data_IF_116039690676
#
_entry.id   IF_116039690676
#
_cell.length_a   1.000
_cell.length_b   1.000
_cell.length_c   1.000
_cell.angle_alpha   90.00
_cell.angle_beta   90.00
_cell.angle_gamma   90.00
#
_symmetry.space_group_name_H-M   'P 1'
#
loop_
_entity.id
_entity.type
_entity.pdbx_description
1 polymer ?
#
# COMPACT_ATOMS: atom_id res chain seq x y z
N UNK A 1 -62.17 91.71 -19.13
CA UNK A 1 -61.76 90.64 -19.90
C UNK A 1 -61.53 89.76 -18.57
N UNK A 2 -62.09 88.70 -18.37
CA UNK A 2 -61.84 87.67 -17.12
C UNK A 2 -61.44 86.46 -17.58
N UNK A 3 -60.19 86.21 -16.94
CA UNK A 3 -59.22 85.14 -17.41
C UNK A 3 -60.43 83.67 -16.24
N UNK A 4 -60.70 82.81 -17.06
CA UNK A 4 -60.95 81.66 -16.60
C UNK A 4 -59.91 80.95 -15.87
N UNK A 5 -59.65 80.74 -14.37
CA UNK A 5 -58.79 79.72 -14.07
C UNK A 5 -59.26 78.74 -14.70
N UNK A 6 -58.59 77.65 -15.14
CA UNK A 6 -58.78 75.62 -15.07
C UNK A 6 -57.95 75.66 -13.82
N UNK A 7 -59.28 74.84 -12.84
CA UNK A 7 -58.32 74.11 -11.74
C UNK A 7 -58.51 72.81 -12.22
N UNK A 8 -57.35 71.83 -12.24
CA UNK A 8 -56.67 70.69 -12.51
C UNK A 8 -57.20 69.88 -11.20
N UNK A 9 -58.18 69.12 -10.82
CA UNK A 9 -57.94 68.41 -10.01
C UNK A 9 -56.97 67.04 -9.73
N UNK A 10 -56.42 66.62 -9.27
CA UNK A 10 -55.38 65.48 -9.07
C UNK A 10 -56.21 64.06 -9.61
N UNK A 11 -56.16 63.35 -10.21
CA UNK A 11 -56.72 61.91 -10.75
C UNK A 11 -55.96 61.42 -9.37
N UNK A 12 -56.77 60.41 -8.38
CA UNK A 12 -56.77 59.64 -7.56
C UNK A 12 -56.07 59.32 -7.76
N UNK A 13 -55.07 58.62 -6.94
CA UNK A 13 -53.92 57.43 -6.96
C UNK A 13 -55.08 56.30 -6.55
N UNK A 14 -55.04 55.24 -7.61
CA UNK A 14 -55.87 54.23 -7.89
C UNK A 14 -54.75 53.48 -6.67
N UNK A 15 -55.23 52.80 -5.72
CA UNK A 15 -54.25 52.16 -4.46
C UNK A 15 -54.48 50.86 -5.56
N UNK A 16 -53.65 50.01 -5.79
CA UNK A 16 -53.32 48.84 -6.53
C UNK A 16 -53.55 47.77 -5.20
N UNK A 17 -55.16 47.37 -4.75
CA UNK A 17 -55.59 46.48 -3.81
C UNK A 17 -54.19 45.31 -3.97
N UNK A 18 -53.31 45.22 -2.94
CA UNK A 18 -52.05 44.07 -2.98
C UNK A 18 -53.22 42.71 -2.71
N UNK A 19 -52.79 41.86 -3.83
CA UNK A 19 -53.73 41.00 -3.67
C UNK A 19 -53.01 39.83 -2.41
N UNK A 20 -53.77 39.43 -1.77
CA UNK A 20 -52.88 38.36 -0.65
C UNK A 20 -53.96 37.44 -0.49
N UNK A 21 -53.59 35.79 -0.80
CA UNK A 21 -54.38 34.91 0.02
C UNK A 21 -54.35 34.92 0.83
N UNK A 22 -55.70 34.27 2.01
CA UNK A 22 -55.83 34.51 2.92
C UNK A 22 -55.93 33.33 3.72
N UNK A 23 -56.28 32.64 4.91
CA UNK A 23 -57.12 31.29 4.82
C UNK A 23 -58.34 31.88 5.79
N UNK A 24 -59.27 31.82 6.10
CA UNK A 24 -60.68 32.08 6.64
C UNK A 24 -61.42 30.40 7.13
N UNK A 25 -61.51 30.30 8.48
CA UNK A 25 -62.22 29.23 9.06
C UNK A 25 -63.77 29.59 8.63
N UNK A 26 -64.28 28.86 8.19
CA UNK A 26 -65.81 28.63 7.94
C UNK A 26 -66.75 27.28 8.09
N UNK A 27 -68.03 27.12 8.10
CA UNK A 27 -69.01 26.45 8.22
C UNK A 27 -69.53 26.04 6.90
N UNK A 28 -70.06 24.75 6.34
CA UNK A 28 -71.19 24.39 5.39
C UNK A 28 -71.97 23.31 5.63
N UNK A 29 -73.23 23.73 5.36
CA UNK A 29 -74.17 22.62 5.94
C UNK A 29 -74.46 21.64 4.61
N UNK A 30 -74.30 20.36 4.52
CA UNK A 30 -74.97 19.32 3.89
C UNK A 30 -75.37 18.33 4.56
N UNK A 31 -76.64 18.03 3.94
CA UNK A 31 -77.63 16.98 4.32
C UNK A 31 -78.18 17.50 5.56
N UNK A 32 -78.30 18.82 6.33
CA UNK A 32 -78.75 18.80 7.80
C UNK A 32 -77.86 18.84 8.44
N UNK A 33 -76.12 18.90 8.53
CA UNK A 33 -74.94 18.56 8.84
C UNK A 33 -74.22 19.33 9.02
N UNK A 34 -73.44 20.14 9.85
CA UNK A 34 -72.73 21.35 10.10
C UNK A 34 -71.23 20.92 9.62
N UNK A 35 -70.52 21.18 9.00
CA UNK A 35 -68.94 21.30 9.02
C UNK A 35 -67.96 21.97 9.02
N UNK A 36 -67.38 21.92 9.54
CA UNK A 36 -65.99 22.93 9.93
C UNK A 36 -65.42 22.83 8.31
N UNK A 37 -64.54 23.82 7.84
CA UNK A 37 -63.91 23.54 7.08
C UNK A 37 -63.03 25.26 6.93
N UNK A 38 -62.09 25.41 6.18
CA UNK A 38 -60.98 26.44 5.85
C UNK A 38 -61.47 26.92 4.79
N UNK A 39 -61.60 28.31 3.87
CA UNK A 39 -61.22 29.05 2.86
C UNK A 39 -60.37 29.62 2.70
N UNK A 40 -59.43 29.36 1.36
CA UNK A 40 -58.67 30.56 1.06
C UNK A 40 -58.80 31.40 0.16
N UNK A 41 -59.13 32.50 0.09
CA UNK A 41 -59.56 33.88 -1.21
C UNK A 41 -58.74 34.80 -0.61
N UNK A 42 -59.02 36.08 -1.33
CA UNK A 42 -58.42 37.38 -1.72
C UNK A 42 -57.07 37.67 -2.64
N UNK A 43 -57.69 36.45 -3.89
CA UNK A 43 -56.25 36.98 -5.05
C UNK A 43 -57.65 36.63 -6.20
N UNK A 44 -56.96 37.29 -7.58
CA UNK A 44 -57.56 36.88 -8.62
C UNK A 44 -57.03 36.33 -9.37
N UNK A 45 -57.27 35.81 -10.68
CA UNK A 45 -57.10 35.21 -11.99
C UNK A 45 -58.03 35.89 -12.48
N UNK A 46 -57.32 35.81 -14.15
CA UNK A 46 -58.23 36.59 -15.23
C UNK A 46 -59.25 37.68 -14.76
N UNK A 47 -59.02 38.48 -13.48
CA UNK A 47 -59.97 39.77 -13.61
C UNK A 47 -61.05 38.96 -12.16
N UNK A 48 -61.37 37.76 -12.13
CA UNK A 48 -62.45 36.98 -11.32
C UNK A 48 -61.71 36.54 -10.25
N UNK A 49 -62.43 36.99 -8.88
CA UNK A 49 -62.31 36.31 -7.52
C UNK A 49 -62.01 35.22 -7.30
N UNK A 50 -60.98 34.58 -6.64
CA UNK A 50 -60.87 33.41 -6.54
C UNK A 50 -61.02 32.40 -5.04
N UNK A 51 -61.73 31.35 -4.68
CA UNK A 51 -61.91 30.77 -3.36
C UNK A 51 -61.48 29.31 -3.72
N UNK A 52 -60.83 28.85 -2.88
CA UNK A 52 -61.01 27.15 -2.39
C UNK A 52 -61.09 26.76 -1.12
N UNK A 53 -61.82 25.67 -0.82
CA UNK A 53 -61.93 24.82 0.44
C UNK A 53 -61.05 23.99 0.40
N UNK A 54 -60.99 23.76 2.13
CA UNK A 54 -60.32 22.64 2.62
C UNK A 54 -60.65 22.51 3.90
N UNK A 55 -60.49 20.70 4.64
CA UNK A 55 -60.74 20.28 5.46
C UNK A 55 -60.00 20.59 6.33
N UNK A 56 -58.31 20.51 6.01
CA UNK A 56 -57.51 20.76 6.80
C UNK A 56 -56.86 21.95 6.70
N UNK A 57 -56.46 22.36 7.65
CA UNK A 57 -56.04 23.78 7.99
C UNK A 57 -54.31 23.83 7.41
N UNK A 58 -53.46 23.06 8.02
CA UNK A 58 -52.36 22.53 7.03
C UNK A 58 -51.95 23.31 5.55
N UNK A 59 -53.36 22.24 4.95
CA UNK A 59 -53.43 22.11 3.72
C UNK A 59 -53.98 23.47 3.17
N UNK A 60 -54.81 24.52 3.94
CA UNK A 60 -55.15 25.42 3.13
C UNK A 60 -54.38 26.50 3.46
N UNK A 61 -53.10 26.58 4.50
CA UNK A 61 -52.17 27.19 4.74
C UNK A 61 -50.97 26.98 3.66
N UNK A 62 -50.45 25.80 3.53
CA UNK A 62 -49.99 26.06 2.21
C UNK A 62 -50.08 25.87 0.74
N UNK A 63 -51.48 25.73 0.81
CA UNK A 63 -52.01 26.42 -0.78
C UNK A 63 -52.15 28.37 -0.81
N UNK A 64 -52.65 28.87 0.23
CA UNK A 64 -52.49 29.93 0.49
C UNK A 64 -50.96 30.55 0.29
N UNK A 65 -50.21 30.00 0.84
CA UNK A 65 -48.62 30.29 0.41
C UNK A 65 -47.94 30.41 -0.74
N UNK A 66 -48.51 29.08 -1.61
CA UNK A 66 -47.92 28.73 -2.70
C UNK A 66 -49.03 29.61 -3.97
N UNK A 67 -50.10 30.40 -3.71
CA UNK A 67 -50.76 31.40 -4.42
C UNK A 67 -50.10 32.62 -4.18
N UNK A 68 -49.45 33.08 -2.80
CA UNK A 68 -48.81 34.52 -2.82
C UNK A 68 -47.29 34.18 -3.33
N UNK A 69 -46.85 33.16 -3.69
CA UNK A 69 -45.42 32.99 -4.11
C UNK A 69 -45.97 33.40 -5.37
N UNK A 70 -46.60 32.86 -6.15
CA UNK A 70 -47.17 33.07 -7.52
C UNK A 70 -47.39 34.73 -7.87
N UNK A 71 -48.24 35.00 -7.13
CA UNK A 71 -48.73 36.51 -6.97
C UNK A 71 -47.43 37.40 -7.00
N UNK A 72 -46.43 36.96 -5.91
CA UNK A 72 -45.15 37.94 -6.10
C UNK A 72 -44.08 37.63 -6.98
N UNK A 73 -44.44 36.30 -7.88
CA UNK A 73 -43.50 36.44 -8.72
C UNK A 73 -43.97 36.68 -10.22
N UNK A 74 -45.36 37.57 -10.33
CA UNK A 74 -45.81 37.97 -11.67
C UNK A 74 -45.30 39.43 -11.77
N UNK A 75 -44.34 39.35 -12.65
CA UNK A 75 -43.44 40.43 -13.34
C UNK A 75 -41.91 40.42 -12.85
N UNK A 76 -41.88 39.16 -12.05
CA UNK A 76 -40.28 39.89 -11.39
C UNK A 76 -39.38 38.99 -12.61
N UNK A 77 -38.07 39.12 -12.72
CA UNK A 77 -37.05 38.25 -13.17
C UNK A 77 -36.20 37.32 -12.07
N UNK A 78 -36.71 37.22 -11.11
CA UNK A 78 -36.47 35.94 -10.14
C UNK A 78 -37.60 35.51 -9.69
N UNK A 79 -37.62 34.35 -9.90
CA UNK A 79 -39.06 33.36 -9.35
C UNK A 79 -38.99 33.06 -7.81
N UNK A 80 -39.79 33.14 -6.87
CA UNK A 80 -39.84 32.14 -5.29
C UNK A 80 -40.41 31.40 -5.89
N UNK A 81 -39.77 30.32 -5.54
CA UNK A 81 -40.46 28.75 -5.43
C UNK A 81 -40.49 27.97 -4.10
N UNK A 82 -41.40 27.66 -3.87
CA UNK A 82 -41.95 27.24 -2.35
C UNK A 82 -40.70 25.37 -2.46
N UNK A 83 -39.86 25.18 -1.89
CA UNK A 83 -39.57 23.57 -1.67
C UNK A 83 -39.35 23.21 -0.45
N UNK A 84 -39.37 21.92 -0.22
CA UNK A 84 -38.73 20.96 0.99
C UNK A 84 -37.25 21.43 1.65
N UNK A 85 -36.84 21.47 0.45
CA UNK A 85 -35.04 21.52 0.56
C UNK A 85 -34.92 22.63 1.84
N UNK A 86 -33.76 22.12 2.40
CA UNK A 86 -32.99 23.25 3.24
C UNK A 86 -32.16 24.20 2.83
N UNK A 87 -31.74 25.66 3.16
CA UNK A 87 -31.07 26.69 2.63
C UNK A 87 -29.79 26.11 2.26
N UNK A 88 -29.49 24.95 3.28
CA UNK A 88 -27.99 24.60 2.72
C UNK A 88 -27.77 23.67 1.79
N UNK A 89 -29.09 23.26 1.20
CA UNK A 89 -29.25 22.33 0.34
C UNK A 89 -30.13 22.94 -1.16
N UNK A 90 -30.65 24.01 -0.56
CA UNK A 90 -30.50 25.00 -2.06
C UNK A 90 -29.40 25.47 -2.42
N UNK A 91 -28.46 26.44 -1.62
CA UNK A 91 -27.16 26.73 -1.73
C UNK A 91 -26.43 25.71 -2.63
N UNK A 92 -26.58 24.21 -2.13
CA UNK A 92 -25.28 23.20 -2.71
C UNK A 92 -26.12 22.73 -4.35
N UNK A 93 -27.40 22.89 -4.59
CA UNK A 93 -28.00 22.68 -5.62
C UNK A 93 -27.88 23.48 -7.03
N UNK A 94 -27.83 25.18 -6.50
CA UNK A 94 -27.74 26.39 -7.13
C UNK A 94 -25.84 26.33 -7.58
N UNK A 95 -24.85 25.52 -6.28
CA UNK A 95 -23.47 25.90 -6.98
C UNK A 95 -23.11 24.71 -8.14
N UNK A 96 -23.99 23.09 -7.51
CA UNK A 96 -23.89 22.44 -8.84
C UNK A 96 -24.30 22.66 -9.94
N UNK A 97 -24.95 23.72 -10.46
CA UNK A 97 -26.07 24.04 -11.53
C UNK A 97 -24.89 25.35 -12.09
N UNK A 98 -24.42 25.97 -11.42
CA UNK A 98 -23.27 27.15 -11.85
C UNK A 98 -22.13 26.34 -12.44
N UNK A 99 -21.94 25.23 -11.70
CA UNK A 99 -20.61 24.10 -12.26
C UNK A 99 -20.76 23.75 -13.47
N UNK A 100 -21.93 22.80 -13.86
CA UNK A 100 -22.57 21.93 -14.83
C UNK A 100 -22.50 23.31 -16.31
N UNK A 101 -23.13 24.31 -15.75
CA UNK A 101 -23.33 25.48 -17.07
C UNK A 101 -24.58 25.05 -17.55
N UNK A 102 -24.51 25.33 -18.84
CA UNK A 102 -26.35 24.47 -19.72
C UNK A 102 -25.67 23.37 -20.70
N UNK A 103 -24.52 22.90 -20.62
CA UNK A 103 -24.05 22.07 -21.43
C UNK A 103 -24.35 20.69 -20.37
N UNK A 104 -25.25 19.93 -19.60
CA UNK A 104 -25.73 18.93 -18.86
C UNK A 104 -26.83 19.09 -17.83
N UNK A 105 -27.73 18.47 -18.61
CA UNK A 105 -28.79 18.32 -17.14
C UNK A 105 -28.15 17.72 -15.70
N UNK A 106 -28.75 18.49 -14.67
CA UNK A 106 -28.94 17.64 -13.45
C UNK A 106 -28.79 16.08 -13.34
N UNK A 107 -30.13 15.79 -14.15
CA UNK A 107 -30.81 14.29 -14.37
C UNK A 107 -29.33 13.53 -15.09
N UNK A 108 -29.02 14.28 -15.83
CA UNK A 108 -27.57 13.47 -16.98
C UNK A 108 -26.86 13.27 -16.12
N UNK A 109 -26.24 14.55 -14.96
CA UNK A 109 -25.42 13.94 -13.95
C UNK A 109 -25.54 12.72 -12.81
N UNK A 110 -27.00 13.08 -12.88
CA UNK A 110 -26.68 11.76 -11.37
C UNK A 110 -27.44 10.82 -12.00
N UNK A 111 -27.91 10.14 -13.30
CA UNK A 111 -27.90 9.34 -13.75
C UNK A 111 -26.23 8.86 -14.45
N UNK A 112 -25.35 9.45 -14.96
CA UNK A 112 -24.24 9.20 -14.60
C UNK A 112 -23.36 8.57 -13.30
N UNK A 113 -23.74 9.86 -12.60
CA UNK A 113 -23.26 9.05 -11.16
C UNK A 113 -23.49 8.05 -10.41
N UNK A 114 -24.79 7.88 -11.12
CA UNK A 114 -25.19 6.56 -10.30
C UNK A 114 -25.40 5.48 -10.88
N UNK A 115 -24.99 5.35 -12.19
CA UNK A 115 -24.17 4.56 -13.44
C UNK A 115 -22.86 3.88 -12.51
N UNK A 116 -21.96 4.60 -12.50
CA UNK A 116 -20.75 5.01 -12.60
C UNK A 116 -19.99 4.83 -10.93
N UNK A 117 -20.77 5.22 -10.44
CA UNK A 117 -20.05 5.44 -8.55
C UNK A 117 -20.96 4.66 -7.95
N UNK A 118 -21.81 3.70 -8.19
CA UNK A 118 -23.10 3.09 -7.22
C UNK A 118 -22.04 2.80 -6.34
N UNK A 119 -22.13 2.67 -5.14
CA UNK A 119 -21.60 2.34 -3.77
C UNK A 119 -21.95 0.65 -4.33
N UNK A 120 -20.83 0.10 -3.38
CA UNK A 120 -21.08 -1.46 -3.78
C UNK A 120 -22.48 -1.82 -2.70
N UNK A 121 -22.84 -2.71 -2.48
CA UNK A 121 -24.20 -2.99 -1.83
C UNK A 121 -22.94 -3.78 -0.30
N UNK A 122 -21.77 -4.37 -0.50
CA UNK A 122 -21.18 -4.45 1.11
C UNK A 122 -20.51 -3.35 0.94
N UNK A 123 -20.27 -2.89 2.45
CA UNK A 123 -19.39 -1.95 2.83
C UNK A 123 -18.34 -2.32 3.73
N UNK A 124 -17.18 -2.21 3.55
CA UNK A 124 -16.15 -2.66 4.71
C UNK A 124 -15.11 -1.93 5.24
N UNK A 125 -14.07 -1.87 6.21
CA UNK A 125 -13.30 -0.91 6.51
C UNK A 125 -11.97 -1.45 5.97
N UNK A 126 -10.74 -0.56 5.88
CA UNK A 126 -9.61 -0.92 5.33
C UNK A 126 -9.28 -1.88 5.82
N UNK A 127 -8.89 -1.66 7.75
CA UNK A 127 -8.47 -2.84 8.61
C UNK A 127 -9.79 -3.87 8.27
N UNK A 128 -10.88 -4.32 8.41
CA UNK A 128 -11.82 -5.43 8.07
C UNK A 128 -11.19 -6.01 6.93
N UNK A 129 -11.37 -5.22 6.00
CA UNK A 129 -10.82 -6.11 4.36
C UNK A 129 -9.01 -6.55 4.45
N UNK A 130 -8.52 -5.84 5.09
CA UNK A 130 -7.16 -6.69 5.42
C UNK A 130 -7.22 -7.60 5.62
N UNK A 131 -8.31 -7.91 7.18
CA UNK A 131 -7.95 -9.21 7.57
C UNK A 131 -8.35 -10.66 6.29
N UNK A 132 -9.71 -10.44 6.04
CA UNK A 132 -9.82 -11.14 4.74
C UNK A 132 -8.79 -11.32 4.15
N UNK A 133 -8.12 -10.05 3.51
CA UNK A 133 -7.45 -10.38 2.31
C UNK A 133 -5.65 -11.08 2.99
N UNK A 134 -5.50 -10.70 4.00
CA UNK A 134 -4.66 -11.55 4.58
C UNK A 134 -4.60 -13.24 5.07
N UNK A 135 -6.07 -13.51 4.99
CA UNK A 135 -6.05 -14.92 5.85
C UNK A 135 -6.17 -15.82 4.08
N UNK A 136 -6.38 -15.19 2.59
CA UNK A 136 -6.21 -15.60 1.71
C UNK A 136 -5.39 -15.75 1.30
N UNK A 137 -4.41 -14.80 0.92
CA UNK A 137 -2.98 -14.93 1.31
C UNK A 137 -2.35 -15.98 1.87
N UNK A 138 -3.09 -16.15 3.40
CA UNK A 138 -2.45 -17.29 4.02
C UNK A 138 -2.67 -18.28 3.40
N UNK A 139 -3.38 -18.71 3.00
CA UNK A 139 -4.10 -19.94 2.28
C UNK A 139 -3.61 -20.30 0.85
N UNK A 140 -3.32 -19.24 0.26
CA UNK A 140 -2.46 -19.46 -0.76
C UNK A 140 -1.19 -19.84 -0.77
N UNK A 141 -0.48 -20.00 0.82
CA UNK A 141 1.21 -20.42 0.86
C UNK A 141 1.67 -18.69 0.74
N UNK A 142 1.63 -17.90 0.67
CA UNK A 142 2.03 -16.71 0.52
C UNK A 142 3.01 -16.58 2.40
N UNK A 143 4.16 -16.56 2.00
CA UNK A 143 5.48 -16.36 2.96
C UNK A 143 5.22 -15.60 4.35
N UNK A 144 5.02 -15.82 5.10
CA UNK A 144 4.99 -15.18 6.32
C UNK A 144 5.68 -13.88 6.05
N UNK A 145 7.11 -13.47 6.21
CA UNK A 145 7.58 -12.47 5.96
C UNK A 145 7.14 -11.24 4.78
N UNK A 146 5.89 -11.95 3.74
CA UNK A 146 5.13 -11.04 2.92
C UNK A 146 4.14 -10.48 3.91
N UNK A 147 3.12 -11.44 4.50
CA UNK A 147 2.03 -11.16 5.12
C UNK A 147 2.20 -10.29 5.90
N UNK A 148 3.16 -10.05 6.78
CA UNK A 148 3.97 -9.27 8.04
C UNK A 148 4.20 -7.69 7.15
N UNK A 149 4.55 -7.48 5.92
CA UNK A 149 4.53 -6.90 5.19
C UNK A 149 3.31 -6.16 4.91
N UNK A 150 2.82 -6.68 4.33
CA UNK A 150 1.11 -6.50 3.88
C UNK A 150 0.38 -6.20 4.65
N UNK A 151 0.65 -6.55 5.96
CA UNK A 151 -0.24 -5.97 7.40
C UNK A 151 0.05 -4.72 7.83
N UNK A 152 1.68 -4.68 7.92
CA UNK A 152 2.17 -3.00 7.87
C UNK A 152 1.45 -2.11 7.45
N UNK A 153 1.77 -2.30 5.78
CA UNK A 153 1.41 -1.35 4.48
C UNK A 153 -0.40 -0.71 4.81
N UNK A 154 -0.82 -2.28 4.83
CA UNK A 154 -2.08 -1.43 5.01
C UNK A 154 -3.09 -1.37 6.51
N UNK A 155 -1.85 -1.53 7.48
CA UNK A 155 -2.62 -0.68 8.90
C UNK A 155 -2.03 0.69 8.33
N UNK A 156 -0.30 1.36 8.36
CA UNK A 156 -0.11 1.98 7.99
C UNK A 156 -1.23 3.06 7.29
N UNK A 157 -1.52 2.66 5.99
CA UNK A 157 -2.43 2.96 5.45
C UNK A 157 -4.16 3.34 5.83
N UNK A 158 -4.74 2.33 6.74
CA UNK A 158 -5.77 3.04 7.21
C UNK A 158 -5.42 3.90 8.54
N UNK A 159 -4.57 3.63 9.01
CA UNK A 159 -4.54 4.63 10.25
C UNK A 159 -4.12 6.21 9.21
N UNK A 160 -3.86 6.23 8.60
CA UNK A 160 -3.53 7.49 7.75
C UNK A 160 -4.84 7.91 6.85
N UNK A 161 -5.72 7.34 7.06
CA UNK A 161 -7.35 7.61 6.20
C UNK A 161 -7.97 7.73 7.35
N UNK A 162 -7.72 7.16 8.50
CA UNK A 162 -9.08 7.15 9.47
C UNK A 162 -9.52 6.22 9.39
N UNK A 163 -9.01 4.79 8.90
CA UNK A 163 -9.87 3.67 8.68
C UNK A 163 -10.80 3.97 7.84
N UNK A 164 -11.03 4.41 6.55
CA UNK A 164 -12.51 5.05 6.31
C UNK A 164 -12.62 3.27 5.34
N UNK A 165 -14.08 3.71 4.42
CA UNK A 165 -14.41 2.27 3.80
C UNK A 165 -13.88 2.04 2.78
N UNK A 166 -13.58 0.98 2.14
CA UNK A 166 -12.57 0.67 1.06
C UNK A 166 -13.32 1.18 0.07
N UNK A 167 -14.25 1.67 -0.53
CA UNK A 167 -15.30 2.03 -1.88
C UNK A 167 -15.08 3.56 -2.07
N UNK A 168 -14.60 4.50 -0.23
CA UNK A 168 -14.69 5.95 -0.07
C UNK A 168 -12.83 6.34 -0.31
N UNK A 169 -12.12 5.04 -0.61
CA UNK A 169 -10.84 5.30 -0.92
C UNK A 169 -10.59 5.96 -2.22
N UNK A 170 -9.84 7.73 -2.29
CA UNK A 170 -9.32 7.86 -3.46
C UNK A 170 -8.28 7.99 -3.86
N UNK A 171 -7.74 8.54 -4.98
CA UNK A 171 -6.46 8.33 -5.64
C UNK A 171 -5.57 9.81 -5.10
N UNK A 172 -6.51 10.60 -4.42
CA UNK A 172 -5.91 11.94 -3.86
C UNK A 172 -5.48 11.35 -2.02
N UNK A 173 -6.52 10.01 -1.33
CA UNK A 173 -6.21 9.50 -0.37
C UNK A 173 -4.60 8.50 -0.47
N UNK A 174 -4.31 7.95 -1.18
CA UNK A 174 -3.28 7.12 -1.62
C UNK A 174 -2.08 7.73 -2.12
N UNK A 175 -2.39 9.09 -2.89
CA UNK A 175 -1.10 10.00 -3.17
C UNK A 175 -0.72 10.59 -1.94
N UNK A 176 -1.53 10.99 -1.18
CA UNK A 176 -1.27 12.05 0.10
C UNK A 176 -0.44 10.98 1.02
N UNK A 177 -0.77 9.69 1.29
CA UNK A 177 -0.16 8.17 1.84
C UNK A 177 0.98 8.56 1.56
N UNK A 178 1.45 7.95 0.22
CA UNK A 178 2.24 8.11 -0.78
C UNK A 178 3.36 9.21 -0.40
N UNK A 179 3.00 9.99 -0.22
CA UNK A 179 3.62 11.30 -0.12
C UNK A 179 4.58 11.82 0.88
N UNK A 180 3.86 11.09 2.20
CA UNK A 180 4.39 10.74 3.96
C UNK A 180 5.06 10.11 3.94
N UNK A 181 5.42 9.31 3.31
CA UNK A 181 6.24 8.35 3.35
C UNK A 181 8.11 8.04 3.70
N UNK A 182 8.40 7.74 4.81
CA UNK A 182 9.56 8.64 5.09
C UNK A 182 10.85 7.87 5.31
N UNK A 183 11.98 8.10 5.39
CA UNK A 183 13.28 7.21 5.45
C UNK A 183 13.21 6.72 6.51
N UNK A 184 13.88 5.27 6.93
CA UNK A 184 14.25 5.47 8.78
C UNK A 184 14.90 6.29 9.61
N UNK A 185 15.30 7.77 8.88
CA UNK A 185 15.49 8.76 9.65
C UNK A 185 14.08 9.78 10.62
N UNK A 186 13.44 9.34 9.77
CA UNK A 186 11.74 10.04 9.91
C UNK A 186 12.21 11.26 9.00
N UNK A 187 12.68 11.87 8.37
CA UNK A 187 12.91 12.77 8.04
C UNK A 187 12.79 12.85 6.76
N UNK A 188 13.64 12.45 6.23
CA UNK A 188 14.32 12.29 4.48
C UNK A 188 12.85 11.60 3.71
N UNK A 189 12.40 12.09 2.84
CA UNK A 189 11.66 11.15 1.96
C UNK A 189 11.77 9.39 1.67
N UNK A 190 10.89 9.04 2.16
CA UNK A 190 11.20 7.32 1.41
C UNK A 190 11.66 6.76 -0.01
N UNK A 191 12.85 5.94 -0.11
CA UNK A 191 13.48 5.83 -1.19
C UNK A 191 12.08 5.20 -2.39
N UNK A 192 12.67 5.73 -3.64
CA UNK A 192 11.54 5.19 -4.75
C UNK A 192 11.34 3.54 -4.72
N UNK A 193 12.10 2.72 -4.48
CA UNK A 193 11.75 1.44 -3.89
C UNK A 193 10.81 0.91 -2.96
N UNK A 194 10.34 2.17 -1.83
CA UNK A 194 9.61 1.84 -0.83
C UNK A 194 8.43 2.63 -1.24
N UNK A 195 8.57 3.28 -2.09
CA UNK A 195 6.94 4.61 -2.83
C UNK A 195 6.15 3.17 -3.65
N UNK A 196 7.12 2.79 -4.32
CA UNK A 196 6.87 1.54 -5.18
C UNK A 196 6.49 0.01 -4.77
N UNK A 197 6.91 -0.52 -3.19
CA UNK A 197 6.20 -1.39 -2.56
C UNK A 197 4.97 -1.05 -2.13
N UNK A 198 4.80 0.63 -1.48
CA UNK A 198 3.17 0.17 -0.46
C UNK A 198 2.30 0.58 -1.78
N UNK A 199 2.73 1.70 -3.00
CA UNK A 199 1.79 1.70 -4.17
C UNK A 199 1.28 0.17 -4.63
N UNK A 200 2.23 -0.47 -4.68
CA UNK A 200 2.09 -1.29 -5.70
C UNK A 200 1.08 -2.56 -4.29
N UNK A 201 1.40 -2.84 -3.28
CA UNK A 201 0.68 -3.68 -1.69
C UNK A 201 -0.80 -3.10 -2.02
N UNK A 202 -1.17 -1.80 -1.90
CA UNK A 202 -1.93 -1.15 -2.26
C UNK A 202 -3.04 -1.33 -3.54
N UNK A 203 -2.41 -1.42 -4.27
CA UNK A 203 -3.00 -1.91 -5.88
C UNK A 203 -3.47 -3.19 -5.82
N UNK A 204 -2.96 -4.41 -5.21
CA UNK A 204 -3.04 -5.51 -5.24
C UNK A 204 -3.78 -5.64 -4.20
N UNK A 205 -4.22 -4.88 -3.41
CA UNK A 205 -5.51 -4.85 -2.37
C UNK A 205 -6.68 -4.65 -2.68
N UNK A 206 -6.63 -3.53 -3.41
CA UNK A 206 -8.08 -2.85 -4.45
C UNK A 206 -8.41 -3.66 -5.07
N UNK A 207 -7.41 -4.65 -6.52
CA UNK A 207 -8.08 -5.12 -7.06
C UNK A 207 -8.41 -6.40 -6.47
N UNK A 208 -7.73 -7.17 -5.65
CA UNK A 208 -8.44 -8.06 -4.74
C UNK A 208 -10.06 -7.41 -3.95
N UNK A 209 -10.11 -6.44 -3.97
CA UNK A 209 -10.90 -5.81 -3.09
C UNK A 209 -12.65 -5.72 -4.18
N UNK A 210 -12.24 -5.36 -5.71
CA UNK A 210 -13.04 -5.17 -6.39
C UNK A 210 -13.39 -6.81 -7.32
N UNK A 211 -12.80 -7.96 -6.65
CA UNK A 211 -13.52 -9.04 -7.07
C UNK A 211 -14.60 -9.55 -6.75
N UNK A 212 -15.41 -10.52 -7.56
CA UNK A 212 -17.06 -11.25 -6.88
C UNK A 212 -16.78 -11.75 -6.42
N UNK A 213 -15.38 -12.96 -6.06
CA UNK A 213 -15.87 -13.96 -5.38
C UNK A 213 -15.24 -14.17 -3.51
N UNK A 214 -15.12 -12.56 -3.65
CA UNK A 214 -14.96 -12.60 -2.04
C UNK A 214 -15.67 -13.24 -0.90
N UNK A 215 -14.55 -13.36 0.14
CA UNK A 215 -15.59 -14.06 1.30
C UNK A 215 -17.55 -13.51 1.69
N UNK A 216 -17.51 -12.21 1.23
CA UNK A 216 -18.77 -11.90 0.68
C UNK A 216 -19.84 -11.79 -0.38
N UNK A 217 -19.09 -12.83 -1.18
CA UNK A 217 -19.83 -12.83 -2.70
C UNK A 217 -20.12 -11.45 -3.56
N UNK A 218 -19.28 -10.91 -2.65
CA UNK A 218 -19.92 -9.20 -3.55
C UNK A 218 -18.44 -8.46 -3.46
N UNK A 219 -18.22 -7.52 -4.27
CA UNK A 219 -16.90 -6.79 -4.52
C UNK A 219 -17.29 -5.56 -3.34
N UNK A 220 -16.17 -5.11 -3.01
CA UNK A 220 -15.79 -4.00 -2.06
C UNK A 220 -15.97 -3.12 -2.47
N UNK A 221 -15.35 -2.73 -3.84
CA UNK A 221 -14.86 -1.38 -4.81
C UNK A 221 -15.25 -1.78 -6.58
N UNK A 222 -15.42 -0.71 -7.20
CA UNK A 222 -15.68 -1.27 -8.17
C UNK A 222 -14.62 -0.33 -9.62
N UNK A 223 -13.53 0.32 -8.38
CA UNK A 223 -13.01 1.11 -8.86
C UNK A 223 -11.26 0.99 -7.99
N UNK A 224 -9.91 0.44 -8.62
CA UNK A 224 -8.95 0.55 -8.24
C UNK A 224 -8.37 1.90 -8.12
N UNK A 225 -8.23 2.69 -6.81
CA UNK A 225 -7.37 3.85 -6.89
C UNK A 225 -6.52 4.20 -6.83
N UNK A 226 -5.59 3.17 -7.24
CA UNK A 226 -3.92 3.45 -7.65
C UNK A 226 -3.75 3.50 -8.91
N UNK A 227 -4.65 3.10 -10.32
CA UNK A 227 -4.51 2.76 -11.64
C UNK A 227 -4.00 3.84 -12.19
N UNK A 228 -4.05 4.97 -11.67
CA UNK A 228 -3.56 6.25 -12.45
C UNK A 228 -2.42 6.75 -11.92
N UNK A 229 -1.89 6.11 -10.73
CA UNK A 229 -0.79 6.62 -9.58
C UNK A 229 0.42 5.94 -10.22
N UNK A 230 1.28 6.88 -11.11
CA UNK A 230 2.91 5.67 -12.13
C UNK A 230 3.41 5.26 -10.67
N UNK A 231 3.81 3.93 -10.85
CA UNK A 231 5.16 3.53 -10.16
C UNK A 231 6.47 4.03 -11.14
N UNK A 232 7.55 4.85 -9.55
CA UNK A 232 9.00 4.81 -10.16
C UNK A 232 9.53 3.87 -11.58
N UNK A 233 10.35 3.96 -12.52
CA UNK A 233 10.58 2.72 -13.07
C UNK A 233 11.52 2.13 -13.06
N UNK A 234 12.06 1.14 -12.89
CA UNK A 234 13.34 0.71 -12.58
C UNK A 234 14.49 1.09 -12.71
N UNK A 235 15.22 1.70 -13.73
CA UNK A 235 15.68 2.89 -13.90
C UNK A 235 15.99 3.92 -13.07
N UNK A 236 15.01 4.76 -12.23
CA UNK A 236 14.80 5.41 -11.83
C UNK A 236 15.11 4.85 -9.70
N UNK A 237 14.56 3.68 -9.63
CA UNK A 237 14.84 2.85 -8.28
C UNK A 237 16.38 2.51 -8.45
N UNK A 238 16.91 1.99 -9.55
CA UNK A 238 18.27 1.63 -9.78
C UNK A 238 19.66 2.59 -9.02
N UNK A 239 19.29 3.47 -9.47
CA UNK A 239 19.74 5.35 -8.95
C UNK A 239 19.73 5.51 -7.90
N UNK A 240 19.08 5.00 -6.61
CA UNK A 240 19.11 5.25 -5.30
C UNK A 240 19.52 3.53 -4.38
N UNK A 241 19.77 2.52 -5.32
CA UNK A 241 20.77 1.94 -4.59
C UNK A 241 22.16 2.15 -4.47
N UNK A 242 22.26 2.16 -2.98
CA UNK A 242 23.75 1.72 -2.66
C UNK A 242 24.69 0.50 -3.56
N UNK A 243 25.80 0.71 -3.66
CA UNK A 243 26.70 -0.57 -4.29
C UNK A 243 26.42 -1.65 -3.08
N UNK A 244 26.98 -2.72 -4.18
CA UNK A 244 26.66 -4.23 -3.01
C UNK A 244 28.06 -3.84 -1.98
N UNK A 245 27.77 -4.20 -0.57
CA UNK A 245 28.68 -4.42 0.10
C UNK A 245 29.26 -5.62 -0.01
N UNK A 246 30.49 -5.95 0.35
CA UNK A 246 31.47 -6.56 0.32
C UNK A 246 32.25 -6.69 1.74
N UNK A 247 32.38 -7.99 2.53
CA UNK A 247 33.43 -7.53 3.29
C UNK A 247 34.79 -7.75 2.76
N UNK A 248 35.75 -7.59 3.26
CA UNK A 248 37.22 -7.46 2.67
C UNK A 248 37.79 -9.06 3.15
N UNK A 249 38.72 -9.59 2.61
CA UNK A 249 38.99 -10.94 3.43
C UNK A 249 40.04 -10.55 4.27
N UNK A 250 40.94 -9.56 4.61
CA UNK A 250 40.97 -9.01 5.96
C UNK A 250 40.12 -9.13 7.11
N UNK A 251 39.43 -8.09 6.46
CA UNK A 251 38.07 -7.98 7.61
C UNK A 251 36.93 -9.40 8.27
N UNK A 252 37.07 -9.90 7.33
CA UNK A 252 36.32 -11.30 7.19
C UNK A 252 37.03 -12.21 7.97
N UNK A 253 38.84 -11.99 7.96
CA UNK A 253 39.40 -13.10 8.41
C UNK A 253 39.30 -12.65 10.09
N UNK A 254 39.24 -11.44 10.16
CA UNK A 254 39.07 -10.40 12.18
C UNK A 254 37.47 -10.84 12.18
N UNK A 255 36.11 -10.98 11.62
CA UNK A 255 35.59 -11.38 11.97
C UNK A 255 35.26 -12.68 12.23
N UNK A 256 35.96 -13.49 11.57
CA UNK A 256 36.01 -15.21 11.89
C UNK A 256 36.91 -15.30 13.19
N UNK A 257 37.81 -14.61 13.33
CA UNK A 257 38.81 -14.97 14.65
C UNK A 257 38.02 -14.52 16.04
N UNK A 258 37.33 -13.74 15.36
CA UNK A 258 36.14 -13.15 16.53
C UNK A 258 35.07 -13.76 17.08
N UNK A 259 34.36 -14.62 15.91
CA UNK A 259 33.58 -15.90 16.56
C UNK A 259 34.00 -16.77 16.79
N UNK A 260 35.09 -17.53 16.58
CA UNK A 260 36.01 -18.56 17.02
C UNK A 260 36.00 -18.35 18.49
N UNK A 261 36.04 -17.12 19.02
CA UNK A 261 36.27 -17.02 20.59
C UNK A 261 35.13 -16.68 21.29
N UNK A 262 33.80 -15.81 20.27
CA UNK A 262 32.92 -15.56 20.97
C UNK A 262 32.01 -16.50 21.41
N UNK A 263 31.38 -16.37 22.74
CA UNK A 263 30.84 -17.54 23.65
C UNK A 263 30.70 -18.77 23.11
N UNK A 264 32.65 -19.44 23.18
CA UNK A 264 32.90 -20.47 23.07
C UNK A 264 32.71 -20.97 21.26
N UNK A 265 32.71 -19.90 20.47
CA UNK A 265 33.13 -20.50 19.25
C UNK A 265 31.48 -20.78 18.72
N UNK A 266 30.51 -20.59 19.44
CA UNK A 266 29.10 -20.91 18.82
C UNK A 266 28.59 -20.48 17.48
N UNK A 267 29.12 -19.44 17.25
CA UNK A 267 29.29 -18.89 15.72
C UNK A 267 29.53 -19.15 14.57
N UNK A 268 31.08 -19.64 14.85
CA UNK A 268 31.59 -19.77 13.91
C UNK A 268 31.28 -20.72 12.38
N UNK A 269 30.80 -21.65 13.10
CA UNK A 269 30.01 -22.75 11.73
C UNK A 269 28.84 -22.19 11.01
N UNK A 270 28.34 -21.55 11.83
CA UNK A 270 27.28 -20.40 10.95
C UNK A 270 27.62 -19.49 10.29
N UNK A 271 29.05 -18.21 10.74
CA UNK A 271 29.58 -17.61 9.77
C UNK A 271 30.37 -18.06 8.46
N UNK A 272 30.89 -18.93 8.65
CA UNK A 272 31.81 -20.12 7.67
C UNK A 272 30.88 -20.47 6.55
N UNK A 273 29.40 -21.04 7.21
CA UNK A 273 28.77 -21.30 6.16
C UNK A 273 28.04 -20.13 5.68
N UNK A 274 28.00 -18.70 5.95
CA UNK A 274 27.36 -17.95 5.34
C UNK A 274 28.26 -17.20 4.08
N UNK A 275 29.79 -17.33 4.61
CA UNK A 275 30.64 -16.01 3.90
C UNK A 275 31.28 -17.65 2.44
N UNK A 276 31.48 -18.50 3.04
CA UNK A 276 31.84 -19.71 1.61
C UNK A 276 31.14 -20.36 0.94
N UNK A 277 29.59 -19.90 1.41
CA UNK A 277 28.63 -21.23 0.57
C UNK A 277 27.68 -20.10 -0.17
N UNK A 278 27.69 -18.83 -0.23
CA UNK A 278 26.49 -18.09 -0.85
C UNK A 278 25.44 -18.33 -0.25
N UNK A 279 24.93 -19.34 0.83
CA UNK A 279 23.86 -19.43 1.29
C UNK A 279 23.01 -18.14 1.92
N UNK A 280 21.79 -18.04 2.02
CA UNK A 280 21.09 -16.77 2.06
C UNK A 280 21.20 -17.06 4.15
N UNK A 281 21.99 -16.12 4.57
CA UNK A 281 22.00 -15.92 6.55
C UNK A 281 20.77 -15.42 7.16
N UNK A 282 19.69 -15.29 6.67
CA UNK A 282 18.76 -14.87 7.18
C UNK A 282 18.12 -15.55 8.71
N UNK A 283 18.07 -15.29 10.10
CA UNK A 283 17.76 -15.94 10.88
C UNK A 283 16.34 -16.15 11.51
N UNK A 284 15.61 -15.85 10.92
CA UNK A 284 14.19 -16.07 11.05
C UNK A 284 14.32 -17.30 10.43
N UNK A 285 13.99 -18.16 9.31
CA UNK A 285 13.28 -18.44 8.57
C UNK A 285 14.05 -18.51 7.14
N UNK A 286 15.03 -18.41 7.14
CA UNK A 286 16.04 -18.31 6.52
C UNK A 286 16.81 -19.71 6.10
N UNK A 287 17.61 -19.66 4.10
CA UNK A 287 18.15 -21.22 3.84
C UNK A 287 18.79 -22.11 5.11
N UNK A 288 19.82 -20.56 5.64
CA UNK A 288 20.69 -21.79 6.96
C UNK A 288 20.30 -22.47 8.07
N UNK A 289 19.13 -21.07 8.39
CA UNK A 289 18.19 -22.21 9.79
C UNK A 289 17.49 -23.21 9.39
N UNK A 290 17.00 -23.48 7.73
CA UNK A 290 16.21 -24.70 7.37
C UNK A 290 17.17 -25.86 7.13
N UNK A 291 18.74 -25.06 7.00
CA UNK A 291 19.72 -26.48 6.73
C UNK A 291 20.41 -26.62 8.10
N UNK A 292 19.98 -26.07 9.15
CA UNK A 292 20.74 -26.41 10.59
C UNK A 292 19.60 -27.43 11.12
N UNK A 293 18.53 -27.58 10.34
CA UNK A 293 17.52 -29.01 11.26
C UNK A 293 17.77 -29.90 10.21
N UNK A 294 18.27 -30.30 9.15
CA UNK A 294 18.59 -31.29 8.90
C UNK A 294 20.51 -31.41 8.01
N UNK A 295 21.15 -30.81 9.24
CA UNK A 295 22.47 -30.73 9.13
C UNK A 295 23.10 -32.09 8.36
N UNK A 296 22.91 -33.25 9.18
CA UNK A 296 23.06 -34.55 9.12
C UNK A 296 22.81 -35.43 7.65
N UNK A 297 21.64 -35.09 6.85
CA UNK A 297 21.12 -35.00 5.55
C UNK A 297 21.56 -34.79 4.32
N UNK A 298 21.84 -33.16 4.77
CA UNK A 298 21.97 -32.17 3.58
C UNK A 298 23.45 -32.26 3.61
N UNK A 299 24.52 -32.07 4.46
CA UNK A 299 25.56 -31.46 4.16
C UNK A 299 26.36 -33.55 4.27
N UNK A 300 26.73 -33.33 3.03
CA UNK A 300 27.51 -34.67 2.89
C UNK A 300 29.45 -34.33 2.91
N UNK A 301 30.29 -34.68 3.41
CA UNK A 301 31.43 -34.41 3.70
C UNK A 301 32.65 -35.29 3.08
N UNK A 302 31.63 -36.29 2.76
CA UNK A 302 32.48 -38.04 1.56
C UNK A 302 32.36 -37.08 -0.03
N UNK A 303 31.16 -36.26 -0.08
CA UNK A 303 31.05 -36.16 -1.72
C UNK A 303 31.25 -34.05 -1.68
N UNK A 304 31.87 -33.80 -0.51
CA UNK A 304 31.88 -32.14 -0.91
C UNK A 304 30.59 -31.82 -1.23
N UNK A 305 29.34 -31.73 -0.87
CA UNK A 305 28.53 -30.91 -0.96
C UNK A 305 26.92 -30.70 -0.53
N UNK A 306 26.59 -29.91 -0.16
CA UNK A 306 25.24 -29.21 0.66
C UNK A 306 23.99 -28.82 -0.49
N UNK A 307 23.03 -29.82 -0.21
CA UNK A 307 22.10 -30.06 -0.89
C UNK A 307 21.29 -28.91 -0.41
N UNK A 308 20.49 -28.11 -1.41
CA UNK A 308 19.47 -27.42 -1.00
C UNK A 308 17.92 -27.84 -1.91
N UNK A 309 17.10 -28.75 -0.88
CA UNK A 309 15.73 -28.64 -1.52
C UNK A 309 15.38 -27.74 -2.24
N UNK A 310 14.02 -27.52 -3.21
CA UNK A 310 13.39 -26.20 -3.13
C UNK A 310 12.69 -25.85 -2.39
N UNK A 311 12.01 -26.53 -1.21
CA UNK A 311 11.04 -26.17 -0.10
C UNK A 311 11.71 -25.43 1.14
N UNK A 312 13.37 -25.35 0.55
CA UNK A 312 14.08 -24.70 1.43
C UNK A 312 14.40 -23.15 1.05
N UNK A 313 14.57 -23.24 -0.10
CA UNK A 313 15.19 -22.24 -0.89
C UNK A 313 14.41 -20.69 -1.01
N UNK A 314 14.69 -19.94 -1.72
CA UNK A 314 13.85 -18.91 -1.58
C UNK A 314 12.74 -18.57 -3.07
N UNK A 315 13.77 -19.61 -4.23
CA UNK A 315 12.99 -19.17 -5.46
C UNK A 315 12.52 -20.71 -5.88
N UNK A 316 12.36 -21.11 -4.76
CA UNK A 316 11.77 -22.46 -4.89
C UNK A 316 12.36 -23.69 -5.64
N UNK A 317 13.91 -23.15 -6.03
CA UNK A 317 14.55 -24.27 -7.49
C UNK A 317 15.53 -24.82 -5.74
N UNK A 318 15.72 -26.28 -6.54
CA UNK A 318 16.36 -27.18 -6.20
C UNK A 318 18.18 -26.95 -6.19
N UNK A 319 18.92 -26.79 -5.69
CA UNK A 319 20.42 -26.71 -5.39
C UNK A 319 21.67 -27.29 -4.97
N UNK A 320 22.69 -27.52 -5.32
CA UNK A 320 23.82 -28.12 -4.39
C UNK A 320 24.94 -26.78 -4.67
N UNK A 321 26.05 -27.02 -3.39
CA UNK A 321 26.88 -26.31 -3.24
C UNK A 321 27.79 -26.72 -3.08
N UNK A 322 28.75 -26.49 -3.23
CA UNK A 322 30.38 -27.56 -3.20
C UNK A 322 30.74 -26.70 -1.97
N UNK A 323 31.30 -27.77 -0.66
CA UNK A 323 32.32 -27.48 0.44
C UNK A 323 33.36 -27.28 -0.46
N UNK A 324 34.14 -25.59 -0.13
CA UNK A 324 35.24 -26.13 -0.69
C UNK A 324 36.68 -26.29 -0.11
N UNK A 325 37.63 -26.13 -0.01
CA UNK A 325 38.95 -26.79 0.85
C UNK A 325 38.57 -26.46 2.31
N UNK A 326 39.04 -24.49 2.29
CA UNK A 326 38.72 -23.85 3.32
C UNK A 326 37.44 -23.72 4.61
N UNK A 327 36.35 -23.99 3.52
CA UNK A 327 35.05 -24.52 4.25
C UNK A 327 35.17 -25.81 5.10
N UNK A 328 35.54 -26.97 4.38
CA UNK A 328 35.66 -28.40 5.18
C UNK A 328 36.15 -27.96 6.34
N UNK A 329 37.34 -27.28 6.12
CA UNK A 329 38.33 -27.03 7.36
C UNK A 329 37.51 -26.82 8.47
N UNK A 330 36.66 -25.56 8.19
CA UNK A 330 35.60 -24.78 9.15
C UNK A 330 34.71 -25.84 10.26
N UNK A 331 34.17 -26.95 8.96
CA UNK A 331 33.11 -27.87 9.73
C UNK A 331 33.71 -28.51 9.88
N UNK A 332 35.07 -29.21 10.28
CA UNK A 332 35.59 -30.11 10.61
C UNK A 332 36.36 -29.53 11.83
N UNK A 333 36.73 -28.59 12.26
CA UNK A 333 36.95 -28.06 13.17
C UNK A 333 36.01 -27.75 14.54
N UNK A 334 34.48 -27.45 13.77
CA UNK A 334 32.96 -27.18 14.44
C UNK A 334 31.96 -28.18 14.53
N UNK A 335 32.67 -29.51 14.29
CA UNK A 335 32.11 -30.66 14.45
C UNK A 335 31.38 -30.98 15.48
N UNK A 336 29.63 -31.66 15.51
CA UNK A 336 29.24 -31.21 16.53
C UNK A 336 28.39 -30.20 17.78
N UNK A 337 28.93 -28.81 16.63
CA UNK A 337 28.14 -27.60 17.52
C UNK A 337 27.10 -26.77 16.15
N UNK A 338 25.77 -27.02 16.53
CA UNK A 338 24.75 -26.96 15.71
C UNK A 338 25.13 -25.75 14.90
N UNK A 339 24.91 -25.72 13.44
CA UNK A 339 25.04 -24.57 13.00
C UNK A 339 24.02 -23.12 13.08
N UNK A 340 22.80 -23.58 13.82
CA UNK A 340 22.09 -22.53 14.30
C UNK A 340 21.60 -22.31 15.64
N UNK A 341 22.58 -22.36 16.57
CA UNK A 341 22.91 -22.30 18.09
C UNK A 341 21.62 -21.52 18.63
N UNK A 342 20.93 -22.13 19.95
CA UNK A 342 20.21 -21.35 20.37
C UNK A 342 20.78 -19.62 20.63
N UNK A 343 19.78 -18.48 20.53
CA UNK A 343 19.59 -17.20 20.68
C UNK A 343 20.24 -16.59 19.32
N UNK A 344 20.60 -17.65 18.55
CA UNK A 344 21.55 -16.68 17.15
C UNK A 344 20.53 -15.41 16.82
N UNK A 345 19.89 -15.13 16.59
CA UNK A 345 19.49 -13.66 16.42
C UNK A 345 20.02 -13.16 16.68
N UNK A 346 20.36 -12.91 18.28
CA UNK A 346 20.50 -11.75 19.23
C UNK A 346 22.22 -11.83 19.19
N UNK A 347 22.46 -13.22 19.01
CA UNK A 347 23.84 -13.28 18.95
C UNK A 347 24.53 -12.50 17.29
N UNK A 348 23.96 -12.61 16.43
CA UNK A 348 23.91 -12.30 15.08
C UNK A 348 23.91 -11.03 15.08
N UNK A 349 22.70 -10.30 15.56
CA UNK A 349 22.70 -8.94 15.74
C UNK A 349 24.31 -8.24 16.20
N UNK A 350 24.62 -9.00 17.49
CA UNK A 350 25.65 -8.24 18.07
C UNK A 350 27.04 -8.42 16.94
N UNK A 351 27.19 -9.32 16.46
CA UNK A 351 28.29 -9.37 15.77
C UNK A 351 28.31 -8.42 14.58
N UNK A 352 26.98 -8.18 13.53
CA UNK A 352 26.31 -7.53 12.74
C UNK A 352 27.25 -5.85 12.71
N UNK A 353 26.03 -5.68 14.31
CA UNK A 353 27.13 -4.54 14.96
C UNK A 353 28.13 -4.07 14.87
N UNK A 354 29.25 -5.23 15.93
CA UNK A 354 30.55 -4.77 15.79
C UNK A 354 30.93 -4.80 14.47
N UNK A 355 30.99 -5.69 13.36
CA UNK A 355 31.37 -5.16 12.33
C UNK A 355 30.76 -4.38 10.81
N UNK A 356 29.55 -4.00 11.31
CA UNK A 356 28.91 -2.50 11.01
C UNK A 356 28.42 -3.37 9.46
N UNK A 357 28.11 -4.54 9.48
CA UNK A 357 27.78 -5.64 8.83
C UNK A 357 25.72 -5.51 7.96
N UNK A 358 26.26 -5.16 6.58
CA UNK A 358 24.80 -4.95 6.04
C UNK A 358 23.76 -6.26 5.74
N UNK A 359 22.85 -6.37 5.21
CA UNK A 359 21.86 -7.32 5.05
C UNK A 359 22.38 -7.88 3.88
N UNK A 360 22.83 -9.63 3.73
CA UNK A 360 22.84 -10.23 3.09
C UNK A 360 24.53 -9.91 2.39
N UNK A 361 25.53 -9.20 3.85
CA UNK A 361 26.81 -8.96 3.02
C UNK A 361 28.04 -10.00 3.09
N UNK A 362 27.71 -11.09 3.76
CA UNK A 362 28.38 -12.45 3.84
C UNK A 362 27.77 -12.90 2.72
N UNK A 363 26.84 -13.30 1.93
CA UNK A 363 26.56 -13.58 0.96
C UNK A 363 27.27 -12.51 -0.47
N UNK A 364 26.69 -11.59 -0.27
CA UNK A 364 27.69 -10.85 -1.26
C UNK A 364 29.01 -11.41 -1.71
N UNK A 365 29.48 -11.42 -0.41
CA UNK A 365 30.90 -11.39 -0.57
C UNK A 365 31.40 -12.49 -1.38
N UNK A 366 30.90 -13.99 -1.10
CA UNK A 366 30.70 -14.79 -1.37
C UNK A 366 30.95 -14.47 -3.13
N UNK A 367 29.62 -14.16 -3.36
CA UNK A 367 29.21 -14.29 -4.97
C UNK A 367 30.39 -13.76 -5.45
N UNK A 368 30.68 -12.13 -4.82
CA UNK A 368 31.20 -11.13 -5.06
C UNK A 368 33.11 -12.17 -5.69
N UNK A 369 33.46 -12.68 -4.72
CA UNK A 369 34.59 -13.46 -4.45
C UNK A 369 34.92 -14.55 -5.22
N UNK A 370 33.71 -15.54 -5.38
CA UNK A 370 33.65 -16.46 -6.10
C UNK A 370 33.61 -16.28 -7.26
N UNK A 371 32.94 -15.61 -8.03
CA UNK A 371 33.07 -14.87 -9.98
C UNK A 371 34.74 -14.27 -10.09
N UNK A 372 34.79 -13.95 -8.95
CA UNK A 372 36.29 -13.07 -9.46
C UNK A 372 37.37 -14.43 -9.23
N UNK A 373 37.44 -14.81 -8.48
CA UNK A 373 38.21 -16.53 -8.15
C UNK A 373 38.42 -17.19 -9.63
N UNK A 374 36.97 -17.63 -9.52
CA UNK A 374 36.59 -18.82 -11.20
C UNK A 374 36.54 -18.52 -12.32
N UNK A 375 36.14 -17.08 -12.16
CA UNK A 375 35.90 -16.39 -14.04
C UNK A 375 34.87 -16.45 -14.47
N UNK A 376 33.87 -17.46 -13.39
CA UNK A 376 32.96 -18.52 -14.30
C UNK A 376 31.08 -17.28 -13.40
N UNK A 377 30.46 -17.20 -14.81
CA UNK A 377 29.58 -16.07 -14.13
C UNK A 377 27.95 -17.78 -14.08
N UNK A 378 28.30 -18.77 -14.81
CA UNK A 378 27.47 -19.67 -14.82
C UNK A 378 27.59 -20.65 -13.22
N UNK A 379 28.91 -20.86 -13.24
CA UNK A 379 29.19 -21.63 -11.91
C UNK A 379 28.85 -21.11 -10.82
N UNK A 380 28.96 -19.39 -10.68
CA UNK A 380 28.55 -18.50 -9.46
C UNK A 380 27.50 -18.37 -9.49
N UNK A 381 26.26 -18.57 -10.56
CA UNK A 381 25.00 -18.50 -10.50
C UNK A 381 24.30 -19.98 -10.30
N UNK A 382 24.77 -20.91 -10.51
CA UNK A 382 24.38 -22.45 -10.07
C UNK A 382 24.62 -22.42 -8.75
N UNK A 383 26.02 -21.91 -7.77
CA UNK A 383 26.09 -22.68 -6.07
C UNK A 383 25.60 -21.15 -5.78
N UNK A 384 25.24 -20.12 -6.10
CA UNK A 384 24.35 -18.75 -5.63
C UNK A 384 23.16 -19.50 -5.28
N UNK A 385 22.58 -19.68 -6.47
CA UNK A 385 21.27 -19.78 -6.86
C UNK A 385 20.80 -18.54 -7.19
N UNK A 386 21.71 -17.70 -7.93
CA UNK A 386 21.32 -16.59 -8.65
C UNK A 386 21.03 -16.74 -10.03
N UNK A 387 20.44 -15.66 -11.18
CA UNK A 387 20.79 -15.74 -12.47
C UNK A 387 22.01 -14.99 -13.10
N UNK A 388 22.35 -15.79 -14.02
CA UNK A 388 23.58 -14.87 -14.66
C UNK A 388 23.36 -13.60 -14.70
N UNK A 389 22.56 -12.72 -15.24
CA UNK A 389 22.29 -11.79 -15.68
C UNK A 389 21.97 -10.61 -14.29
N UNK A 390 21.91 -11.25 -12.96
CA UNK A 390 22.49 -11.06 -11.92
C UNK A 390 23.58 -11.02 -11.24
N UNK A 391 24.38 -11.63 -11.89
CA UNK A 391 25.72 -12.07 -11.61
C UNK A 391 26.37 -11.06 -12.00
N UNK A 392 26.47 -10.49 -13.45
CA UNK A 392 27.02 -10.20 -14.62
C UNK A 392 26.46 -8.25 -14.16
N UNK A 393 25.04 -8.46 -13.98
CA UNK A 393 25.29 -6.62 -13.57
C UNK A 393 25.56 -5.84 -12.11
N UNK A 394 25.88 -7.36 -11.10
CA UNK A 394 25.63 -6.94 -9.91
C UNK A 394 27.38 -7.01 -9.29
N UNK A 395 28.01 -8.27 -9.76
CA UNK A 395 28.79 -8.72 -9.13
C UNK A 395 30.28 -9.01 -9.70
N UNK A 396 30.26 -8.57 -11.16
CA UNK A 396 31.26 -8.72 -12.05
C UNK A 396 32.32 -7.80 -12.07
N UNK A 397 33.33 -7.54 -11.78
CA UNK A 397 34.88 -7.12 -11.81
C UNK A 397 34.65 -5.92 -10.34
N UNK A 398 33.86 -6.70 -9.31
CA UNK A 398 34.18 -5.87 -8.25
C UNK A 398 35.52 -6.30 -7.61
N UNK A 399 36.12 -7.45 -7.91
CA UNK A 399 37.10 -7.96 -6.96
C UNK A 399 38.31 -8.32 -8.03
N UNK A 400 39.45 -8.71 -7.67
CA UNK A 400 40.38 -9.10 -8.48
C UNK A 400 41.07 -11.08 -8.21
N UNK A 401 41.18 -11.52 -8.88
CA UNK A 401 41.38 -12.74 -8.80
C UNK A 401 42.23 -13.47 -7.80
N UNK A 402 43.32 -12.46 -7.11
CA UNK A 402 44.30 -12.73 -6.16
C UNK A 402 42.96 -12.15 -4.65
N UNK A 403 42.35 -11.05 -4.35
CA UNK A 403 41.41 -11.09 -3.49
C UNK A 403 40.45 -12.60 -3.36
N UNK A 404 39.84 -13.08 -4.43
CA UNK A 404 39.06 -14.23 -4.61
C UNK A 404 40.33 -15.76 -3.65
N UNK A 405 41.34 -15.48 -4.11
CA UNK A 405 42.08 -16.28 -3.61
C UNK A 405 42.29 -16.11 -2.34
N UNK A 406 42.61 -15.28 -1.52
CA UNK A 406 42.77 -14.84 -0.45
C UNK A 406 41.61 -14.79 0.39
N UNK A 407 40.24 -14.84 0.05
CA UNK A 407 39.21 -14.81 0.16
C UNK A 407 38.78 -16.08 0.99
N UNK A 408 39.13 -17.17 -0.09
CA UNK A 408 38.88 -18.49 0.11
C UNK A 408 40.17 -19.65 0.71
N UNK A 409 41.26 -18.85 1.35
CA UNK A 409 42.32 -19.43 1.65
C UNK A 409 42.12 -18.88 3.11
N UNK A 410 40.97 -18.31 4.03
CA UNK A 410 40.72 -18.52 4.83
C UNK A 410 40.42 -19.81 6.24
N UNK A 411 41.24 -19.89 6.97
CA UNK A 411 40.89 -21.57 7.36
C UNK A 411 41.11 -21.18 8.96
N UNK A 412 39.97 -21.45 10.08
CA UNK A 412 40.39 -21.67 11.61
C UNK A 412 41.75 -22.33 11.89
N UNK A 413 42.73 -21.76 12.97
CA UNK A 413 43.50 -22.39 13.59
C UNK A 413 42.95 -22.71 14.85
N UNK A 414 43.13 -23.76 15.56
CA UNK A 414 42.31 -23.96 16.63
C UNK A 414 43.74 -23.94 17.59
N UNK A 415 44.80 -23.80 17.58
CA UNK A 415 46.28 -23.89 18.37
C UNK A 415 45.93 -22.32 19.10
N UNK A 416 45.95 -21.45 17.84
CA UNK A 416 45.95 -19.74 18.57
C UNK A 416 44.69 -18.98 18.50
N UNK A 417 43.55 -20.07 18.15
CA UNK A 417 41.91 -19.30 18.50
C UNK A 417 41.74 -19.16 17.15
N UNK A 418 42.42 -18.47 16.25
CA UNK A 418 41.98 -16.87 15.14
C UNK A 418 42.06 -17.52 13.57
N UNK A 419 41.23 -16.96 13.07
CA UNK A 419 41.19 -17.23 11.55
C UNK A 419 42.78 -16.97 10.70
N UNK A 420 43.14 -17.74 9.89
CA UNK A 420 44.68 -17.35 9.11
C UNK A 420 44.19 -17.57 7.51
N UNK A 421 44.98 -17.04 6.76
CA UNK A 421 45.33 -16.77 5.72
C UNK A 421 45.83 -18.43 5.14
N UNK A 422 45.98 -19.42 4.57
CA UNK A 422 46.55 -20.57 4.25
C UNK A 422 47.44 -20.53 3.45
N UNK A 423 48.98 -20.96 3.14
CA UNK A 423 49.83 -20.35 2.33
C UNK A 423 49.54 -21.66 1.35
N UNK A 424 48.88 -22.79 1.57
CA UNK A 424 48.92 -24.18 0.80
C UNK A 424 47.67 -23.77 -0.52
N UNK A 425 46.42 -22.73 0.30
CA UNK A 425 45.51 -22.07 -0.71
C UNK A 425 46.01 -21.12 -1.39
N UNK A 426 46.83 -20.23 -1.40
CA UNK A 426 46.96 -19.17 -2.09
C UNK A 426 47.87 -19.63 -3.44
N UNK A 427 48.66 -20.37 -3.19
CA UNK A 427 49.38 -20.87 -4.36
C UNK A 427 48.81 -21.36 -5.49
N UNK A 428 47.49 -21.12 -5.77
CA UNK A 428 46.88 -21.02 -7.13
C UNK A 428 46.87 -22.51 -8.21
N UNK A 429 46.60 -23.64 -6.98
CA UNK A 429 45.78 -24.42 -7.57
C UNK A 429 43.85 -24.12 -8.29
N UNK A 430 43.98 -24.24 -9.34
CA UNK A 430 42.69 -23.80 -10.11
C UNK A 430 41.45 -24.84 -9.88
N UNK A 431 42.10 -25.70 -9.09
CA UNK A 431 41.16 -26.69 -8.42
C UNK A 431 40.11 -27.07 -7.09
N UNK A 432 40.07 -25.83 -6.45
CA UNK A 432 39.57 -25.95 -5.09
C UNK A 432 38.03 -26.03 -5.51
N UNK A 433 37.36 -25.75 -6.67
CA UNK A 433 35.79 -26.30 -7.19
C UNK A 433 35.73 -27.62 -8.12
N UNK A 434 36.85 -27.81 -8.48
CA UNK A 434 36.71 -29.25 -8.82
C UNK A 434 36.48 -30.58 -8.19
N UNK A 435 35.62 -31.22 -8.24
CA UNK A 435 34.62 -32.55 -7.54
C UNK A 435 35.94 -33.56 -7.74
N UNK A 436 36.52 -34.28 -7.14
CA UNK A 436 37.09 -35.29 -7.04
C UNK A 436 36.36 -36.28 -7.01
#
# INVERSE_FOLDING_TARGET
MSKKRITIKPKGNSRTEEQEAKVYPSTYTKRGVEYFCYIVRGWKVDGKWQRKQFTDQAKAEAYARSVNINLRNEGQQRMLIHTSMSEAQVNQAEKAYRTLGETYSMDEVVDFFLKHNRPPEFTISILDGMKFYVDEKEREGVRNTTLKKTKMILKAFANATDNQLVHRVTEADITSYLSLLRAKDGISPAKKKTFNNHRNELSSFFKWAGKTDLPTNRPWTFNNPTDNIPAFSNKRVAEQRPDIATTSPETTRELLSYVMTYKGGKLAKWFALAYFTGIRPSTDEGELVKLSRREDELINMTTGRIMLPANMTKTKDSRQVTISENLRLWLEAYEGMPIAPANLKNDYAHVRKKFNLQSDETRHSFISYHVALNRSIGDTALESGNTESIIKKHYLNHHSQEEGSDFFSIVPDMETGEAVFSDSMQAGDNNQFKVV
#
